data_IF_535229920205
#
_entry.id   IF_535229920205
#
_cell.length_a   1.000
_cell.length_b   1.000
_cell.length_c   1.000
_cell.angle_alpha   90.00
_cell.angle_beta   90.00
_cell.angle_gamma   90.00
#
_symmetry.space_group_name_H-M   'P 1'
#
loop_
_entity.id
_entity.type
_entity.pdbx_description
1 polymer ?
#
# COMPACT_ATOMS: atom_id res chain seq x y z
N UNK A 1 -55.82 33.14 -34.30
CA UNK A 1 -56.16 31.92 -33.50
C UNK A 1 -54.66 31.02 -33.86
N UNK A 2 -54.38 30.53 -32.87
CA UNK A 2 -53.83 29.53 -32.25
C UNK A 2 -52.24 29.77 -32.98
N UNK A 3 -51.13 29.77 -31.72
CA UNK A 3 -50.42 29.55 -31.13
C UNK A 3 -49.36 28.13 -31.53
N UNK A 4 -48.06 28.60 -31.36
CA UNK A 4 -46.95 27.58 -30.80
C UNK A 4 -45.81 27.91 -31.12
N UNK A 5 -45.09 28.86 -29.53
CA UNK A 5 -44.55 28.44 -28.84
C UNK A 5 -43.41 28.30 -29.30
N UNK A 6 -42.36 29.06 -28.50
CA UNK A 6 -40.78 29.19 -28.58
C UNK A 6 -40.15 28.05 -27.83
N UNK A 7 -39.20 27.64 -28.31
CA UNK A 7 -38.04 26.55 -27.84
C UNK A 7 -37.23 27.68 -27.23
N UNK A 8 -36.90 27.53 -25.84
CA UNK A 8 -35.97 27.65 -24.47
C UNK A 8 -35.22 26.83 -25.16
N UNK A 9 -33.88 26.98 -25.41
CA UNK A 9 -32.65 26.65 -25.02
C UNK A 9 -32.29 26.73 -23.49
N UNK A 10 -32.48 25.51 -23.04
CA UNK A 10 -32.19 24.91 -21.60
C UNK A 10 -30.48 24.46 -21.88
N UNK A 11 -30.02 25.63 -21.55
CA UNK A 11 -28.57 25.32 -21.17
C UNK A 11 -28.39 24.44 -19.61
N UNK A 12 -27.91 23.49 -19.99
CA UNK A 12 -27.61 22.47 -18.85
C UNK A 12 -26.27 22.94 -18.82
N UNK A 13 -26.07 24.02 -17.62
CA UNK A 13 -24.89 24.15 -16.88
C UNK A 13 -24.59 23.35 -16.20
N UNK A 14 -23.87 21.62 -16.91
CA UNK A 14 -22.92 20.84 -16.27
C UNK A 14 -21.73 21.56 -14.74
N UNK A 15 -22.59 21.87 -13.75
CA UNK A 15 -22.30 22.33 -12.67
C UNK A 15 -20.90 21.05 -12.01
N UNK A 16 -19.96 20.94 -12.82
CA UNK A 16 -18.74 19.83 -12.27
C UNK A 16 -18.27 20.34 -11.02
N UNK A 17 -18.96 19.77 -9.64
CA UNK A 17 -18.43 20.26 -8.33
C UNK A 17 -17.37 19.44 -8.37
N UNK A 18 -16.28 20.40 -8.53
CA UNK A 18 -15.11 20.07 -8.11
C UNK A 18 -15.10 19.79 -6.89
N UNK A 19 -15.24 18.78 -5.89
CA UNK A 19 -14.60 18.67 -4.77
C UNK A 19 -12.97 19.30 -4.59
N UNK A 20 -12.82 20.14 -3.67
CA UNK A 20 -11.79 20.73 -3.49
C UNK A 20 -10.59 19.69 -2.73
N UNK A 21 -9.84 19.24 -3.72
CA UNK A 21 -9.02 18.50 -3.07
C UNK A 21 -7.78 19.00 -1.88
N UNK A 22 -8.67 19.29 -0.66
CA UNK A 22 -7.96 19.35 0.42
C UNK A 22 -7.21 18.22 1.16
N UNK A 23 -6.12 18.00 0.53
CA UNK A 23 -5.68 17.15 1.56
C UNK A 23 -5.37 17.81 2.69
N UNK A 24 -5.95 16.65 3.64
CA UNK A 24 -6.20 16.70 5.07
C UNK A 24 -5.61 15.78 4.83
N UNK A 25 -4.22 16.53 5.61
CA UNK A 25 -3.29 15.84 6.55
C UNK A 25 -4.08 14.88 7.77
N UNK A 26 -4.57 13.83 7.67
CA UNK A 26 -5.15 12.95 8.74
C UNK A 26 -3.69 12.73 9.45
N UNK A 27 -4.27 13.19 10.88
CA UNK A 27 -3.44 12.26 12.14
C UNK A 27 -3.49 11.03 12.11
N UNK A 28 -2.26 10.39 11.84
CA UNK A 28 -1.76 9.14 11.94
C UNK A 28 -2.45 8.16 13.07
N UNK A 29 -4.30 7.93 12.90
CA UNK A 29 -5.20 7.38 12.82
C UNK A 29 -5.14 6.05 12.41
N UNK A 30 -4.81 4.92 13.34
CA UNK A 30 -5.75 3.55 13.04
C UNK A 30 -6.74 3.43 12.67
N UNK A 31 -7.47 3.82 11.50
CA UNK A 31 -8.75 3.47 10.69
C UNK A 31 -9.19 2.31 10.78
N UNK A 32 -10.05 1.99 11.72
CA UNK A 32 -10.66 0.24 11.02
C UNK A 32 -11.62 0.18 9.77
N UNK A 33 -11.07 -0.59 8.81
CA UNK A 33 -11.73 -0.60 7.31
C UNK A 33 -13.09 -1.29 7.90
N UNK A 34 -14.13 -0.68 7.10
CA UNK A 34 -15.24 -0.66 6.58
C UNK A 34 -15.94 -2.45 7.36
N UNK A 35 -16.66 -2.42 8.17
CA UNK A 35 -16.89 -4.11 8.88
C UNK A 35 -17.28 -5.22 7.42
N UNK A 36 -17.95 -5.12 6.22
CA UNK A 36 -18.64 -5.48 5.26
C UNK A 36 -16.86 -6.13 4.15
N UNK A 37 -16.01 -4.81 4.37
CA UNK A 37 -14.64 -4.99 3.47
C UNK A 37 -13.92 -6.52 4.18
N UNK A 38 -13.67 -5.84 5.72
CA UNK A 38 -13.69 -6.60 6.30
C UNK A 38 -14.02 -8.26 7.18
N UNK A 39 -14.85 -8.25 6.51
CA UNK A 39 -15.59 -9.83 6.67
C UNK A 39 -15.07 -10.39 5.09
N UNK A 40 -14.70 -10.25 4.02
CA UNK A 40 -14.11 -10.73 2.84
C UNK A 40 -12.68 -11.28 3.13
N UNK A 41 -12.20 -11.12 4.57
CA UNK A 41 -10.42 -11.65 4.76
C UNK A 41 -10.58 -12.07 6.37
N UNK A 42 -9.83 -13.19 6.30
CA UNK A 42 -9.55 -13.56 7.91
C UNK A 42 -8.76 -12.61 8.84
N UNK A 43 -8.19 -11.66 8.25
CA UNK A 43 -7.86 -10.73 9.46
C UNK A 43 -7.27 -9.83 8.69
N UNK A 44 -7.34 -8.22 9.37
CA UNK A 44 -6.81 -7.00 8.52
C UNK A 44 -6.61 -6.04 9.46
N UNK A 45 -5.02 -5.30 9.30
CA UNK A 45 -4.48 -4.42 9.86
C UNK A 45 -4.96 -3.25 10.02
N UNK A 46 -4.27 -2.66 10.89
CA UNK A 46 -4.74 -0.86 11.21
C UNK A 46 -3.75 -0.14 10.32
N UNK A 47 -4.57 0.95 9.95
CA UNK A 47 -4.30 1.12 8.02
C UNK A 47 -3.79 2.75 8.82
N UNK A 48 -2.94 3.77 8.75
CA UNK A 48 -2.14 5.06 8.37
C UNK A 48 -2.18 5.39 7.03
N UNK A 49 -1.85 4.40 5.97
CA UNK A 49 -1.66 4.13 4.59
C UNK A 49 -2.76 3.82 3.29
N UNK A 50 -2.74 4.32 2.07
CA UNK A 50 -3.41 3.84 0.95
C UNK A 50 -3.90 2.46 0.95
N UNK A 51 -2.81 1.26 1.67
CA UNK A 51 -2.61 0.20 1.49
C UNK A 51 -3.19 -0.82 2.71
N UNK A 52 -3.92 -1.86 2.26
CA UNK A 52 -4.09 -2.83 3.79
C UNK A 52 -3.35 -4.13 3.97
N UNK A 53 -2.63 -4.73 4.71
CA UNK A 53 -2.44 -5.98 4.84
C UNK A 53 -4.05 -6.89 4.99
N UNK A 54 -3.63 -7.65 4.05
CA UNK A 54 -5.12 -8.79 4.12
C UNK A 54 -4.27 -10.16 4.36
N UNK A 55 -5.01 -10.94 5.34
CA UNK A 55 -4.69 -12.37 5.20
C UNK A 55 -6.03 -13.38 4.63
N UNK A 56 -5.51 -14.28 3.81
CA UNK A 56 -6.47 -15.38 3.86
C UNK A 56 -6.10 -16.67 3.58
N UNK A 57 -6.19 -17.66 4.12
CA UNK A 57 -5.74 -19.18 3.73
C UNK A 57 -4.40 -19.17 4.81
N UNK A 58 -4.52 -18.68 5.76
CA UNK A 58 -2.70 -18.64 6.17
C UNK A 58 -1.79 -17.77 5.27
N UNK A 59 -2.25 -16.70 4.00
CA UNK A 59 -1.19 -15.90 3.35
C UNK A 59 -1.62 -14.87 3.46
N UNK A 60 -0.26 -13.75 3.27
CA UNK A 60 -0.59 -12.45 3.23
C UNK A 60 -0.42 -11.59 1.69
N UNK A 61 -1.04 -11.15 1.69
CA UNK A 61 -1.40 -10.12 0.55
C UNK A 61 -1.71 -8.51 0.78
N UNK A 62 -2.04 -7.84 -0.30
CA UNK A 62 -2.40 -6.21 -0.05
C UNK A 62 -3.62 -5.98 -0.64
N UNK A 63 -4.61 -5.34 -0.30
CA UNK A 63 -5.69 -4.50 -0.53
C UNK A 63 -5.63 -2.87 -0.45
N UNK A 64 -6.51 -2.34 -0.70
CA UNK A 64 -6.83 -1.08 -1.33
C UNK A 64 -8.22 -1.09 0.06
N UNK A 65 -8.44 0.10 0.85
CA UNK A 65 -9.55 0.37 1.58
C UNK A 65 -10.54 -0.22 1.24
N UNK A 66 -10.97 0.23 0.09
CA UNK A 66 -12.30 -0.23 -0.51
C UNK A 66 -12.33 -1.99 -0.81
N UNK A 67 -11.42 -2.52 -0.21
CA UNK A 67 -11.51 -4.32 -0.48
C UNK A 67 -11.10 -4.24 -1.80
N UNK A 68 -10.49 -3.78 -2.86
CA UNK A 68 -10.16 -4.54 -3.96
C UNK A 68 -8.38 -4.16 -3.58
N UNK A 69 -8.42 -5.88 -3.91
CA UNK A 69 -6.98 -6.59 -3.96
C UNK A 69 -5.72 -6.03 -4.96
N UNK A 70 -4.79 -5.52 -4.44
CA UNK A 70 -3.96 -4.86 -5.02
C UNK A 70 -2.49 -6.36 -4.69
N UNK A 71 -2.53 -7.33 -4.06
CA UNK A 71 -1.51 -7.95 -4.08
C UNK A 71 -2.21 -9.08 -3.56
N UNK A 72 -2.43 -10.38 -4.43
CA UNK A 72 -3.52 -11.37 -3.70
C UNK A 72 -2.59 -12.59 -2.45
N UNK A 73 -3.31 -12.57 -1.83
CA UNK A 73 -2.55 -13.76 -0.07
C UNK A 73 -2.09 -14.34 -1.34
N UNK A 74 -0.75 -14.43 -1.39
CA UNK A 74 0.34 -15.86 -1.53
C UNK A 74 1.71 -15.69 -1.18
N UNK A 75 1.99 -15.05 0.11
CA UNK A 75 2.96 -14.59 0.53
C UNK A 75 3.03 -15.50 1.94
N UNK A 76 4.21 -16.08 2.92
CA UNK A 76 4.19 -16.88 3.85
C UNK A 76 4.02 -15.88 5.20
N UNK A 77 4.34 -14.33 4.49
CA UNK A 77 4.35 -13.90 5.98
C UNK A 77 4.81 -12.05 5.07
N UNK A 78 4.59 -11.31 5.86
CA UNK A 78 4.99 -9.56 5.00
C UNK A 78 4.54 -8.70 6.41
N UNK A 79 5.18 -7.65 5.95
CA UNK A 79 4.90 -6.66 7.07
C UNK A 79 4.21 -5.89 6.81
N UNK A 80 3.11 -5.65 8.11
CA UNK A 80 1.91 -4.97 8.53
C UNK A 80 1.90 -3.46 8.08
N UNK A 81 3.45 -3.13 8.38
CA UNK A 81 3.46 -1.82 7.60
C UNK A 81 4.66 -1.48 6.91
N UNK A 82 4.03 -1.06 5.54
CA UNK A 82 4.77 -1.13 4.32
C UNK A 82 5.32 0.43 5.02
N UNK A 83 7.07 0.57 4.67
CA UNK A 83 7.41 1.76 4.48
C UNK A 83 7.04 2.94 4.74
N UNK A 84 7.12 3.75 5.66
CA UNK A 84 5.35 4.83 6.08
C UNK A 84 6.51 5.94 4.84
N UNK A 85 5.40 6.74 4.12
CA UNK A 85 4.90 7.89 3.25
C UNK A 85 6.09 8.65 2.47
N UNK A 86 5.28 8.40 1.30
CA UNK A 86 5.39 9.36 0.77
C UNK A 86 4.37 9.72 -0.29
N UNK A 87 3.53 11.49 -0.66
CA UNK A 87 2.98 11.38 -1.61
C UNK A 87 3.02 10.90 -2.64
N UNK A 88 2.36 10.22 -3.67
CA UNK A 88 2.19 10.05 -4.86
C UNK A 88 3.58 9.34 -5.91
N UNK A 89 4.62 9.44 -5.37
CA UNK A 89 5.46 9.38 -6.47
C UNK A 89 6.69 8.70 -5.73
N UNK A 90 6.66 7.64 -4.77
CA UNK A 90 8.18 6.98 -4.47
C UNK A 90 7.88 5.32 -4.46
N UNK A 91 8.89 4.53 -4.97
CA UNK A 91 8.98 3.19 -5.19
C UNK A 91 8.46 2.51 -3.57
N UNK A 92 7.78 2.15 -3.38
CA UNK A 92 7.17 1.53 -1.76
C UNK A 92 7.92 0.24 -2.39
N UNK A 93 8.69 -0.14 -0.90
CA UNK A 93 9.49 -1.84 -1.12
C UNK A 93 8.76 -1.93 0.48
N UNK A 94 8.00 -3.17 0.34
CA UNK A 94 7.43 -4.00 0.97
C UNK A 94 8.24 -5.18 1.33
N UNK A 95 8.89 -6.08 2.30
CA UNK A 95 9.19 -6.87 2.94
C UNK A 95 8.29 -7.96 3.00
N UNK A 96 8.18 -9.43 2.27
CA UNK A 96 6.94 -10.41 1.99
C UNK A 96 8.44 -11.66 2.35
N UNK A 97 7.68 -12.53 2.28
CA UNK A 97 8.17 -13.96 2.96
C UNK A 97 7.72 -14.58 1.58
N UNK A 98 8.88 -15.35 1.02
CA UNK A 98 8.82 -16.63 0.13
C UNK A 98 8.97 -17.72 0.37
N UNK A 99 8.21 -18.91 1.25
CA UNK A 99 9.26 -19.98 1.56
C UNK A 99 10.03 -19.55 2.88
N UNK A 100 11.38 -19.49 3.28
CA UNK A 100 11.37 -19.43 4.16
C UNK A 100 12.81 -18.23 4.18
N UNK A 101 12.72 -17.37 3.04
CA UNK A 101 13.49 -16.15 2.34
C UNK A 101 12.45 -14.93 2.38
N UNK A 102 13.34 -13.34 2.94
CA UNK A 102 12.85 -12.55 3.05
C UNK A 102 13.24 -11.94 1.61
N UNK A 103 12.18 -10.70 0.93
CA UNK A 103 12.75 -10.23 -0.28
C UNK A 103 11.49 -8.89 0.24
N UNK A 104 11.77 -8.07 -0.81
CA UNK A 104 11.29 -6.99 -0.90
C UNK A 104 10.39 -6.87 -2.99
N UNK A 105 9.12 -6.47 -2.75
CA UNK A 105 8.12 -6.05 -3.55
C UNK A 105 7.53 -5.13 -4.05
N UNK A 106 7.59 -4.66 -5.14
CA UNK A 106 6.50 -3.56 -5.28
C UNK A 106 5.03 -3.60 -5.19
N UNK A 107 4.21 -2.87 -5.33
CA UNK A 107 2.83 -2.64 -5.25
C UNK A 107 2.24 -3.31 -6.78
N UNK A 108 3.34 -3.36 -7.72
CA UNK A 108 2.88 -4.02 -8.42
C UNK A 108 3.07 -5.44 -8.30
N UNK A 109 3.28 -6.18 -7.11
CA UNK A 109 3.62 -7.21 -7.18
C UNK A 109 4.95 -8.03 -7.45
N UNK A 110 6.32 -6.80 -8.36
CA UNK A 110 7.17 -7.36 -8.88
C UNK A 110 8.02 -7.20 -7.56
N UNK A 111 9.09 -8.38 -7.53
CA UNK A 111 10.26 -8.87 -6.95
C UNK A 111 11.22 -7.28 -7.18
N UNK A 112 11.85 -6.32 -6.35
CA UNK A 112 12.46 -5.37 -6.47
C UNK A 112 13.86 -5.64 -6.39
N UNK A 113 13.86 -6.79 -4.40
CA UNK A 113 15.02 -7.01 -4.07
C UNK A 113 14.93 -8.76 -3.94
N UNK A 114 15.75 -9.38 -4.49
CA UNK A 114 15.19 -10.99 -4.33
C UNK A 114 15.20 -11.57 -3.31
N UNK A 115 14.35 -12.94 -2.69
CA UNK A 115 14.17 -13.79 -1.85
C UNK A 115 15.62 -13.95 -1.76
N UNK A 116 16.19 -13.64 -0.29
CA UNK A 116 17.71 -14.04 0.16
C UNK A 116 17.73 -13.82 0.96
N UNK A 117 17.09 -13.28 1.86
CA UNK A 117 17.37 -12.53 3.28
C UNK A 117 16.29 -13.59 4.02
N UNK A 118 17.28 -13.97 5.43
CA UNK A 118 16.65 -15.07 6.65
C UNK A 118 15.74 -14.09 6.84
N UNK A 119 15.91 -12.88 7.57
CA UNK A 119 14.94 -11.77 8.28
C UNK A 119 15.16 -10.46 7.22
N UNK A 120 14.25 -9.67 6.99
CA UNK A 120 13.84 -8.40 6.68
C UNK A 120 13.18 -7.48 7.40
N UNK A 121 13.31 -6.43 7.65
CA UNK A 121 13.24 -5.49 8.43
C UNK A 121 12.17 -4.13 6.93
N UNK A 122 11.43 -3.43 7.38
CA UNK A 122 10.93 -2.81 6.26
C UNK A 122 11.90 -1.28 6.53
N UNK A 123 11.93 -0.79 5.47
CA UNK A 123 12.59 1.09 4.88
C UNK A 123 11.91 1.49 6.30
N UNK A 124 12.89 2.48 7.45
CA UNK A 124 12.38 3.45 8.04
C UNK A 124 12.97 4.69 7.69
N UNK A 125 12.02 5.64 7.61
CA UNK A 125 12.88 7.22 6.51
C UNK A 125 12.98 7.58 7.84
N UNK A 126 13.16 7.15 9.18
CA UNK A 126 13.73 8.17 10.52
C UNK A 126 15.42 7.70 10.54
N UNK A 127 15.86 6.74 9.95
CA UNK A 127 16.91 6.19 9.99
C UNK A 127 17.64 6.38 8.49
N UNK A 128 17.21 6.90 7.94
CA UNK A 128 18.05 6.75 6.45
C UNK A 128 17.39 5.75 5.58
N UNK A 129 17.30 5.83 4.34
CA UNK A 129 16.52 4.85 3.46
C UNK A 129 17.28 3.55 3.03
N UNK A 130 17.11 3.12 4.10
CA UNK A 130 17.94 1.33 4.61
C UNK A 130 17.24 0.62 5.26
N UNK A 131 17.41 -0.92 5.08
CA UNK A 131 16.97 -1.68 5.89
C UNK A 131 17.45 -2.75 6.44
N UNK A 132 17.48 -2.76 7.30
CA UNK A 132 18.30 -4.12 8.32
C UNK A 132 17.71 -5.26 7.81
N UNK A 133 18.85 -6.34 7.17
CA UNK A 133 18.23 -7.43 6.84
C UNK A 133 19.14 -8.24 7.46
N UNK A 134 19.22 -9.57 7.57
CA UNK A 134 20.06 -11.18 7.73
C UNK A 134 20.28 -12.02 7.05
N UNK A 135 21.28 -12.17 6.27
CA UNK A 135 22.25 -13.39 5.44
C UNK A 135 23.32 -13.77 6.04
N UNK A 136 22.97 -15.43 5.86
CA UNK A 136 24.14 -16.02 6.65
C UNK A 136 24.60 -15.71 7.50
N UNK A 137 23.76 -15.20 8.62
CA UNK A 137 23.82 -15.40 10.18
C UNK A 137 24.67 -14.07 10.27
N UNK A 138 25.15 -12.80 8.98
CA UNK A 138 24.89 -11.51 9.46
C UNK A 138 23.85 -10.43 8.85
N UNK A 139 24.46 -9.67 10.05
CA UNK A 139 23.12 -8.46 10.35
C UNK A 139 23.61 -7.33 9.43
N UNK A 140 22.99 -6.60 8.43
CA UNK A 140 23.49 -5.79 7.52
C UNK A 140 22.15 -4.84 7.37
N UNK A 141 22.30 -2.87 6.88
CA UNK A 141 21.74 -2.56 6.31
C UNK A 141 21.76 -2.67 4.68
N UNK A 142 21.05 -2.77 4.31
CA UNK A 142 20.48 -2.29 2.33
C UNK A 142 19.80 -1.34 1.91
N UNK A 143 20.22 -0.44 0.82
CA UNK A 143 19.74 0.50 -0.38
C UNK A 143 18.26 -0.01 -0.57
N UNK A 144 17.26 0.77 -1.11
CA UNK A 144 16.51 0.60 -2.20
C UNK A 144 16.78 -0.22 -3.06
N UNK A 145 18.09 -0.30 -3.21
CA UNK A 145 18.55 -0.83 -4.54
C UNK A 145 18.68 -2.60 -4.25
N UNK A 146 19.18 -3.05 -2.26
CA UNK A 146 19.31 -4.17 -2.23
C UNK A 146 21.01 -4.59 -1.86
N UNK A 147 21.42 -3.18 -2.03
CA UNK A 147 23.10 -2.93 -1.80
C UNK A 147 23.72 -2.53 -0.23
N UNK A 148 24.15 -3.43 -0.03
CA UNK A 148 24.76 -3.09 1.36
C UNK A 148 25.58 -1.70 1.26
N UNK A 149 25.20 -1.07 2.58
CA UNK A 149 25.38 0.36 3.23
C UNK A 149 26.37 0.49 4.02
N UNK A 150 27.61 0.53 3.98
CA UNK A 150 28.68 0.33 5.08
C UNK A 150 28.31 1.50 5.61
N UNK A 151 28.36 2.07 7.30
CA UNK A 151 28.52 2.99 8.08
C UNK A 151 29.90 3.63 7.59
#
# INVERSE_FOLDING_TARGET
MNKKTAALFSAAFLVAAALPAAAIAMPSICVKPDPNVAARFDGVGCYDNVVMLIQKNGLYGYAELDGKIIIPPQYQDAADKPAERFPRNRELLIPVKKGKLWGYIDLSDKTRIPFRYEEAEPFIEQYGTSARVRQNGRDFSIDLKGREVKQ
#
